data_IF_685596051901
#
_entry.id   IF_685596051901
#
_cell.length_a   1.000
_cell.length_b   1.000
_cell.length_c   1.000
_cell.angle_alpha   90.00
_cell.angle_beta   90.00
_cell.angle_gamma   90.00
#
_symmetry.space_group_name_H-M   'P 1'
#
loop_
_entity.id
_entity.type
_entity.pdbx_description
1 polymer ?
#
# COMPACT_ATOMS: atom_id res chain seq x y z
N UNK A 1 -1.75 -5.28 12.38
CA UNK A 1 -1.57 -6.65 12.07
C UNK A 1 0.42 -6.78 11.59
N UNK A 2 0.70 -5.82 11.21
CA UNK A 2 2.22 -5.45 11.25
C UNK A 2 2.89 -5.53 12.06
N UNK A 3 3.01 -5.14 13.11
CA UNK A 3 3.74 -5.50 14.48
C UNK A 3 3.51 -6.86 14.74
N UNK A 4 3.31 -8.12 14.39
CA UNK A 4 3.17 -9.38 14.87
C UNK A 4 4.26 -10.16 13.88
N UNK A 5 4.53 -9.61 13.11
CA UNK A 5 5.35 -10.13 11.88
C UNK A 5 6.51 -9.88 12.11
N UNK A 6 6.71 -8.43 12.60
CA UNK A 6 8.31 -8.21 13.13
C UNK A 6 8.46 -9.24 14.03
N UNK A 7 7.56 -9.28 15.14
CA UNK A 7 7.81 -10.94 16.16
C UNK A 7 8.59 -12.10 15.28
N UNK A 8 7.37 -12.17 14.59
CA UNK A 8 8.06 -13.54 13.96
C UNK A 8 9.09 -13.58 13.54
N UNK A 9 9.61 -12.68 12.94
CA UNK A 9 11.09 -12.26 12.41
C UNK A 9 11.81 -11.73 13.16
N UNK A 10 11.75 -11.22 14.59
CA UNK A 10 12.79 -10.48 14.98
C UNK A 10 13.81 -11.32 15.44
N UNK A 11 13.87 -12.55 15.81
CA UNK A 11 15.50 -13.33 15.61
C UNK A 11 16.07 -14.01 14.32
N UNK A 12 15.72 -13.28 13.70
CA UNK A 12 15.87 -13.76 12.07
C UNK A 12 16.99 -12.33 11.29
N UNK A 13 18.07 -12.59 10.63
CA UNK A 13 18.63 -11.97 9.75
C UNK A 13 17.80 -11.00 9.29
N UNK A 14 18.11 -9.56 9.77
CA UNK A 14 16.87 -8.41 8.35
C UNK A 14 17.93 -8.05 7.04
N UNK A 15 17.51 -7.71 6.28
CA UNK A 15 18.04 -7.95 4.63
C UNK A 15 18.02 -6.14 4.56
N UNK A 16 19.08 -5.71 4.28
CA UNK A 16 19.08 -3.95 4.15
C UNK A 16 19.08 -3.43 2.35
N UNK A 17 18.29 -3.48 1.67
CA UNK A 17 18.34 -2.93 -0.06
C UNK A 17 18.86 -1.58 0.39
N UNK A 18 19.48 -0.83 0.79
CA UNK A 18 20.03 0.65 0.61
C UNK A 18 20.94 0.73 -0.70
N UNK A 19 20.39 1.43 -1.68
CA UNK A 19 21.22 2.07 -2.48
C UNK A 19 21.71 3.05 -2.56
N UNK A 20 22.95 3.33 -3.36
CA UNK A 20 23.70 4.42 -3.08
C UNK A 20 22.77 5.41 -3.18
N UNK A 21 21.97 5.78 -4.64
CA UNK A 21 20.44 6.19 -5.06
C UNK A 21 20.05 7.21 -3.81
N UNK A 22 19.71 5.55 -3.30
CA UNK A 22 18.47 5.96 -2.07
C UNK A 22 19.14 7.20 -0.59
N UNK A 23 20.72 7.15 -0.58
CA UNK A 23 21.34 7.57 0.49
C UNK A 23 21.73 9.05 -0.17
N UNK A 24 21.64 9.53 -1.77
CA UNK A 24 21.14 10.64 -2.61
C UNK A 24 20.09 11.43 -2.26
N UNK A 25 18.68 10.62 -1.85
CA UNK A 25 17.70 11.63 -1.65
C UNK A 25 17.70 12.46 -0.55
N UNK A 26 17.74 13.71 -0.45
CA UNK A 26 17.31 14.46 1.04
C UNK A 26 16.23 13.77 2.24
N UNK A 27 16.44 14.05 3.38
CA UNK A 27 15.18 13.93 3.88
C UNK A 27 14.35 14.98 3.93
N UNK A 28 13.18 14.87 3.65
CA UNK A 28 12.10 16.57 3.53
C UNK A 28 10.87 16.54 4.52
N UNK A 29 11.14 16.72 5.97
CA UNK A 29 9.90 16.13 6.85
C UNK A 29 8.55 16.76 6.60
N UNK A 30 8.84 17.72 5.73
CA UNK A 30 7.21 18.53 5.39
C UNK A 30 6.54 17.73 4.47
N UNK A 31 7.17 16.53 3.90
CA UNK A 31 6.32 15.32 3.13
C UNK A 31 5.60 14.62 4.31
N UNK A 32 5.48 14.49 5.67
CA UNK A 32 5.20 14.19 6.44
C UNK A 32 3.15 13.95 6.37
N UNK A 33 3.23 15.25 6.14
CA UNK A 33 1.49 15.53 5.61
C UNK A 33 1.00 14.89 4.36
N UNK A 34 2.06 14.85 3.63
CA UNK A 34 0.88 13.74 2.48
C UNK A 34 1.27 12.27 2.80
N UNK A 35 2.14 11.73 3.21
CA UNK A 35 2.25 10.47 4.10
C UNK A 35 0.90 10.14 4.85
N UNK A 36 1.04 11.49 5.66
CA UNK A 36 -0.36 10.95 6.35
C UNK A 36 -1.81 10.87 5.85
N UNK A 37 -1.74 11.70 4.71
CA UNK A 37 -2.87 12.21 3.70
C UNK A 37 -3.04 10.99 3.21
N UNK A 38 -2.26 10.30 2.80
CA UNK A 38 -2.43 8.91 2.02
C UNK A 38 -3.28 7.86 3.17
N UNK A 39 -4.05 7.88 3.89
CA UNK A 39 -5.25 7.06 4.63
C UNK A 39 -6.59 7.48 4.16
N UNK A 40 -7.01 8.64 4.29
CA UNK A 40 -7.88 9.04 3.97
C UNK A 40 -7.88 8.80 2.47
N UNK A 41 -7.12 8.98 1.82
CA UNK A 41 -7.15 9.16 0.15
C UNK A 41 -7.34 7.86 -0.09
N UNK A 42 -6.76 6.65 0.71
CA UNK A 42 -7.01 5.45 0.58
C UNK A 42 -8.41 4.87 0.52
N UNK A 43 -9.06 5.53 1.65
CA UNK A 43 -10.54 4.84 2.20
C UNK A 43 -11.65 5.60 1.18
N UNK A 44 -11.06 6.81 0.69
CA UNK A 44 -11.95 7.51 -0.74
C UNK A 44 -12.13 6.80 -2.12
N UNK A 45 -10.89 6.46 -1.99
CA UNK A 45 -10.54 5.60 -3.30
C UNK A 45 -10.94 4.00 -3.15
N UNK A 46 -11.46 3.70 -2.10
CA UNK A 46 -11.52 2.25 -2.24
C UNK A 46 -13.08 2.46 -2.43
N UNK A 47 -13.84 3.13 -1.78
CA UNK A 47 -15.00 3.24 -1.64
C UNK A 47 -15.51 3.85 -3.34
N UNK A 48 -14.56 5.27 -4.11
CA UNK A 48 -14.98 5.12 -5.23
C UNK A 48 -14.88 3.59 -6.11
N UNK A 49 -13.73 2.96 -6.06
CA UNK A 49 -13.68 1.79 -6.64
C UNK A 49 -14.77 0.79 -6.97
N UNK A 50 -15.71 0.64 -5.26
CA UNK A 50 -17.17 0.29 -5.91
C UNK A 50 -17.74 0.75 -7.19
N UNK A 51 -17.84 1.69 -7.52
CA UNK A 51 -19.05 2.52 -8.54
C UNK A 51 -17.79 1.97 -9.92
N UNK A 52 -17.16 1.48 -9.70
CA UNK A 52 -17.26 0.61 -10.80
C UNK A 52 -17.27 -0.46 -11.83
N UNK A 53 -19.03 -1.05 -11.54
CA UNK A 53 -19.68 -2.14 -11.20
C UNK A 53 -18.68 -3.25 -11.13
N UNK A 54 -20.14 -4.03 -10.92
CA UNK A 54 -19.35 -5.71 -10.50
C UNK A 54 -17.65 -6.30 -10.74
N UNK A 55 -17.87 -6.22 -11.71
CA UNK A 55 -16.31 -6.67 -12.47
C UNK A 55 -15.14 -6.25 -11.97
N UNK A 56 -15.28 -4.49 -12.29
CA UNK A 56 -14.55 -3.54 -12.23
C UNK A 56 -14.12 -3.68 -10.49
N UNK A 57 -15.23 -3.73 -9.99
CA UNK A 57 -14.65 -3.72 -8.52
C UNK A 57 -14.21 -5.22 -8.02
N UNK A 58 -14.76 -6.48 -8.66
CA UNK A 58 -13.46 -7.32 -8.29
C UNK A 58 -13.08 -7.94 -8.72
N UNK A 59 -12.09 -7.06 -10.07
CA UNK A 59 -10.97 -7.21 -10.07
C UNK A 59 -9.82 -6.36 -9.64
N UNK A 60 -10.48 -5.27 -8.96
CA UNK A 60 -9.79 -4.41 -8.21
C UNK A 60 -9.33 -5.35 -6.38
N UNK A 61 -10.67 -5.98 -6.09
CA UNK A 61 -10.29 -6.77 -4.69
C UNK A 61 -9.75 -7.84 -5.14
N UNK A 62 -9.75 -8.35 -6.06
CA UNK A 62 -8.57 -9.54 -6.79
C UNK A 62 -7.27 -9.05 -6.92
N UNK A 63 -6.97 -7.83 -7.24
CA UNK A 63 -5.94 -7.28 -7.21
C UNK A 63 -5.17 -7.06 -6.11
N UNK A 64 -5.69 -6.58 -5.17
CA UNK A 64 -5.56 -5.94 -3.43
C UNK A 64 -5.23 -7.50 -3.02
N UNK A 65 -6.22 -8.30 -2.41
CA UNK A 65 -5.73 -9.53 -2.40
C UNK A 65 -4.57 -10.30 -2.39
N UNK A 66 -4.28 -10.49 -3.80
CA UNK A 66 -3.16 -11.04 -4.43
C UNK A 66 -1.98 -10.18 -4.10
N UNK A 67 -1.97 -8.93 -4.03
CA UNK A 67 -0.76 -7.86 -3.89
C UNK A 67 -0.73 -7.67 -2.34
N UNK A 68 -1.69 -7.88 -1.46
CA UNK A 68 -1.19 -8.31 -0.24
C UNK A 68 -0.69 -9.90 0.54
N UNK A 69 -1.01 -10.51 -0.17
CA UNK A 69 -0.75 -11.41 0.38
C UNK A 69 0.58 -12.22 -0.25
N UNK A 70 0.81 -11.75 -1.50
CA UNK A 70 2.40 -11.92 -2.09
C UNK A 70 3.05 -10.62 -1.05
N UNK A 71 2.23 -9.77 -0.49
CA UNK A 71 3.86 -8.88 0.52
C UNK A 71 3.95 -9.82 1.84
N UNK A 72 2.44 -10.09 2.19
CA UNK A 72 2.45 -11.23 3.64
C UNK A 72 3.83 -12.13 3.64
N UNK A 73 3.90 -12.86 2.20
CA UNK A 73 4.86 -14.15 2.27
C UNK A 73 6.14 -13.53 1.87
N UNK A 74 6.00 -12.65 1.37
CA UNK A 74 7.72 -11.69 1.37
C UNK A 74 7.85 -11.42 2.45
N UNK A 75 7.41 -10.74 3.27
CA UNK A 75 8.08 -10.53 4.66
C UNK A 75 8.51 -11.32 5.33
N UNK A 76 7.50 -12.71 5.52
CA UNK A 76 7.76 -13.87 6.45
C UNK A 76 9.24 -14.44 5.63
N UNK A 77 9.48 -14.37 4.24
CA UNK A 77 10.68 -15.34 3.84
C UNK A 77 11.92 -14.11 3.84
N UNK A 78 11.59 -13.09 3.31
CA UNK A 78 12.72 -11.88 3.40
C UNK A 78 12.20 -11.43 4.31
N UNK A 79 12.62 -10.86 5.97
CA UNK A 79 12.35 -9.68 6.14
C UNK A 79 13.48 -8.78 5.88
N UNK A 80 12.99 -7.54 5.88
CA UNK A 80 13.73 -6.37 5.28
C UNK A 80 14.15 -5.12 6.56
N UNK A 81 14.36 -4.61 6.44
CA UNK A 81 15.20 -3.55 7.69
C UNK A 81 16.11 -2.14 6.79
N UNK A 82 15.70 -1.19 7.66
CA UNK A 82 16.92 -0.12 7.16
C UNK A 82 17.23 0.88 8.18
N UNK A 83 18.17 1.65 7.79
CA UNK A 83 18.18 2.72 9.55
C UNK A 83 18.03 4.07 9.02
N UNK A 84 17.17 4.28 9.49
CA UNK A 84 16.28 5.64 9.48
C UNK A 84 17.09 7.04 9.93
N UNK A 85 17.64 7.95 9.71
CA UNK A 85 17.91 9.22 10.13
C UNK A 85 17.72 9.64 11.77
N UNK A 86 18.48 10.37 12.10
CA UNK A 86 18.11 10.75 13.63
C UNK A 86 16.79 12.03 13.23
N UNK A 87 16.15 12.33 13.69
CA UNK A 87 15.20 13.73 13.73
C UNK A 87 15.46 14.44 14.97
N UNK A 88 15.54 15.83 14.51
CA UNK A 88 15.82 17.01 15.62
C UNK A 88 14.59 17.00 16.57
N UNK A 89 13.49 17.10 16.14
CA UNK A 89 12.08 17.32 16.64
C UNK A 89 11.68 19.03 16.68
N UNK A 90 12.38 19.91 16.02
CA UNK A 90 12.48 21.19 16.53
C UNK A 90 11.21 21.68 15.22
N UNK A 91 10.63 21.38 14.60
CA UNK A 91 9.37 21.79 13.89
C UNK A 91 8.32 20.61 14.06
N UNK A 92 7.12 20.83 14.08
CA UNK A 92 5.62 20.03 13.46
C UNK A 92 5.81 19.01 12.44
N UNK A 93 6.46 19.67 11.83
CA UNK A 93 6.64 18.48 10.44
C UNK A 93 7.56 17.21 11.21
N UNK A 94 9.01 17.78 11.89
CA UNK A 94 10.28 16.83 12.56
C UNK A 94 8.85 15.74 13.40
N UNK A 95 8.69 16.49 14.49
CA UNK A 95 7.94 16.37 15.56
C UNK A 95 6.78 14.85 14.95
N UNK A 96 6.40 15.34 13.94
CA UNK A 96 5.14 14.10 13.43
C UNK A 96 5.87 12.95 13.10
N UNK A 97 6.61 13.54 12.27
CA UNK A 97 7.57 12.70 12.02
C UNK A 97 8.71 11.29 12.65
N UNK A 98 9.16 11.70 13.83
CA UNK A 98 9.49 11.23 14.96
C UNK A 98 8.43 10.59 15.29
N UNK A 99 7.50 10.78 15.58
CA UNK A 99 6.28 10.24 16.08
C UNK A 99 5.83 8.86 15.01
N UNK A 100 6.02 9.33 13.63
CA UNK A 100 5.78 8.33 12.84
C UNK A 100 6.63 7.25 12.82
N UNK A 101 7.67 7.43 13.37
CA UNK A 101 8.56 6.49 13.06
C UNK A 101 9.03 5.67 14.72
N UNK A 102 8.71 6.41 15.57
CA UNK A 102 8.50 5.15 17.01
C UNK A 102 7.51 4.25 16.34
N UNK A 103 6.08 4.66 16.19
CA UNK A 103 4.67 4.17 15.67
C UNK A 103 5.50 2.70 14.45
N UNK A 104 6.22 2.73 13.94
CA UNK A 104 6.63 2.07 12.96
C UNK A 104 7.76 1.17 13.32
N UNK A 105 8.41 1.00 14.37
CA UNK A 105 9.52 0.06 14.74
C UNK A 105 10.84 1.43 15.40
N UNK A 106 10.19 2.32 14.91
CA UNK A 106 11.75 3.30 15.47
C UNK A 106 12.44 3.08 14.87
N UNK A 107 13.68 3.13 15.11
CA UNK A 107 14.91 3.57 14.07
C UNK A 107 15.48 2.28 13.36
N UNK A 108 14.76 1.15 13.51
CA UNK A 108 14.90 -0.04 12.77
C UNK A 108 13.71 -0.61 12.49
N UNK A 109 13.08 -0.35 11.69
CA UNK A 109 11.50 -0.90 11.16
C UNK A 109 11.73 -2.18 10.89
N UNK A 110 10.85 -3.03 10.72
CA UNK A 110 10.59 -4.56 9.42
C UNK A 110 9.95 -4.17 8.49
N UNK A 111 10.12 -5.16 7.58
CA UNK A 111 8.83 -5.70 6.57
C UNK A 111 9.17 -4.72 5.68
N UNK A 112 10.15 -3.99 5.00
CA UNK A 112 9.69 -2.74 4.06
C UNK A 112 9.53 -3.60 2.67
N UNK A 113 9.99 -4.19 2.24
CA UNK A 113 9.92 -4.41 1.40
C UNK A 113 9.04 -5.92 0.58
N UNK A 114 7.75 -5.74 -0.28
CA UNK A 114 7.87 -4.37 -1.00
C UNK A 114 6.54 -3.36 -0.57
N UNK A 115 6.78 -2.45 -0.71
CA UNK A 115 6.18 -1.00 0.03
C UNK A 115 5.00 -1.25 -0.12
N UNK A 116 3.83 -1.38 0.90
CA UNK A 116 2.81 -0.97 0.99
C UNK A 116 2.40 -0.05 0.81
N UNK A 117 2.49 1.51 1.43
CA UNK A 117 1.99 2.53 1.04
C UNK A 117 2.25 2.50 -0.43
N UNK A 118 3.50 2.26 -1.45
CA UNK A 118 3.31 2.42 -2.81
C UNK A 118 1.96 1.52 -3.14
N UNK A 119 2.51 0.24 -3.07
CA UNK A 119 1.24 -0.14 -3.58
C UNK A 119 -0.16 0.11 -3.45
N UNK A 120 -0.55 0.87 -2.38
CA UNK A 120 -2.29 0.71 -2.19
C UNK A 120 -2.07 1.94 -2.68
N UNK A 121 -1.75 3.03 -2.49
CA UNK A 121 -1.51 4.60 -3.53
C UNK A 121 -1.55 4.27 -4.97
N UNK A 122 -0.67 3.38 -5.30
CA UNK A 122 -1.01 2.96 -7.05
C UNK A 122 -2.44 2.21 -7.23
N UNK A 123 -2.63 1.14 -6.48
CA UNK A 123 -3.68 0.25 -6.42
C UNK A 123 -5.19 1.76 -6.41
N UNK A 124 -5.37 2.47 -5.44
CA UNK A 124 -6.04 3.24 -5.09
C UNK A 124 -5.97 4.31 -6.20
N UNK A 125 -4.93 4.77 -7.07
CA UNK A 125 -5.63 5.41 -8.43
C UNK A 125 -5.56 4.32 -9.70
N UNK A 126 -5.42 2.80 -9.58
CA UNK A 126 -5.62 2.15 -10.52
C UNK A 126 -7.28 1.99 -10.30
N UNK A 127 -7.99 1.69 -8.84
CA UNK A 127 -9.43 1.36 -9.05
C UNK A 127 -10.40 2.51 -8.92
N UNK A 128 -9.67 3.71 -9.50
CA UNK A 128 -10.72 5.01 -9.69
C UNK A 128 -10.21 5.51 -11.37
N UNK A 129 -9.19 4.78 -12.08
CA UNK A 129 -8.22 4.78 -13.33
C UNK A 129 -9.06 4.44 -14.47
N UNK A 130 -9.85 5.32 -15.49
CA UNK A 130 -10.62 4.75 -16.76
C UNK A 130 -12.08 4.23 -16.29
N UNK A 131 -12.23 4.88 -15.22
CA UNK A 131 -14.09 5.06 -14.84
C UNK A 131 -14.58 5.55 -15.60
N UNK A 132 -16.17 5.48 -16.23
CA UNK A 132 -16.73 6.48 -16.44
C UNK A 132 -17.89 7.24 -15.34
N UNK A 133 -17.86 6.71 -14.12
CA UNK A 133 -18.57 6.89 -13.40
C UNK A 133 -17.99 8.29 -12.66
N UNK A 134 -16.76 7.83 -12.75
CA UNK A 134 -15.81 9.33 -12.05
C UNK A 134 -14.85 10.28 -12.85
N UNK A 135 -14.85 11.47 -12.17
CA UNK A 135 -14.71 12.57 -13.41
C UNK A 135 -13.09 12.54 -13.50
N UNK A 136 -12.76 13.13 -15.11
CA UNK A 136 -11.45 13.15 -14.90
C UNK A 136 -10.74 13.70 -14.28
N UNK A 137 -10.82 14.47 -13.96
CA UNK A 137 -10.38 15.43 -12.77
C UNK A 137 -9.81 14.72 -11.60
N UNK A 138 -11.00 14.05 -10.89
CA UNK A 138 -10.13 12.88 -9.90
C UNK A 138 -9.34 12.15 -10.45
N UNK A 139 -9.87 11.83 -11.27
CA UNK A 139 -8.81 10.34 -11.61
C UNK A 139 -7.20 11.34 -12.27
N UNK A 140 -7.03 12.13 -12.55
CA UNK A 140 -5.67 13.11 -12.96
C UNK A 140 -5.44 13.35 -11.14
N UNK A 141 -6.19 13.73 -10.33
CA UNK A 141 -5.54 14.40 -8.78
C UNK A 141 -5.36 13.01 -8.09
N UNK A 142 -6.13 11.65 -8.41
CA UNK A 142 -5.69 10.82 -7.80
C UNK A 142 -4.70 10.09 -8.14
N UNK A 143 -3.88 9.89 -9.44
CA UNK A 143 -2.54 9.80 -10.07
C UNK A 143 -1.67 10.46 -9.57
N UNK A 144 -1.92 11.69 -9.59
CA UNK A 144 -0.60 12.90 -8.95
C UNK A 144 -0.36 12.58 -7.10
N UNK A 145 -1.61 12.46 -6.97
CA UNK A 145 -1.65 12.16 -5.38
C UNK A 145 -0.45 10.75 -5.05
N UNK A 146 -1.42 9.55 -5.96
CA UNK A 146 0.00 8.41 -5.65
C UNK A 146 0.93 8.91 -5.92
N UNK A 147 1.42 9.28 -6.60
CA UNK A 147 2.89 9.64 -7.08
C UNK A 147 3.20 10.46 -5.66
N UNK A 148 3.00 11.54 -5.67
CA UNK A 148 3.15 12.47 -4.23
C UNK A 148 3.60 11.21 -3.24
N UNK A 149 2.85 10.27 -2.73
CA UNK A 149 2.49 9.42 -1.68
C UNK A 149 3.86 8.44 -1.87
N UNK A 150 3.93 8.17 -2.85
CA UNK A 150 5.45 7.26 -3.30
C UNK A 150 6.55 8.14 -3.32
N UNK A 151 6.55 9.32 -3.62
CA UNK A 151 7.56 10.27 -3.22
C UNK A 151 7.96 10.28 -2.08
N UNK A 152 6.77 11.00 -1.26
CA UNK A 152 6.68 10.67 0.16
C UNK A 152 7.28 9.98 1.11
N UNK A 153 7.18 8.88 0.95
CA UNK A 153 7.83 7.73 1.58
C UNK A 153 9.27 7.48 0.84
N UNK A 154 10.51 8.36 0.34
CA UNK A 154 11.32 8.27 -0.35
C UNK A 154 12.13 9.18 0.64
N UNK A 155 11.46 10.39 0.31
CA UNK A 155 12.00 11.68 1.24
C UNK A 155 12.37 11.72 2.85
N UNK A 156 10.85 10.76 3.09
CA UNK A 156 10.61 10.22 4.41
C UNK A 156 11.84 9.28 5.09
N UNK A 157 12.44 8.73 3.98
CA UNK A 157 13.19 7.60 4.39
C UNK A 157 12.20 6.24 5.25
N UNK A 158 11.16 6.34 4.79
CA UNK A 158 10.30 5.34 5.21
C UNK A 158 10.89 4.18 4.44
N UNK A 159 10.67 4.57 3.20
CA UNK A 159 11.03 2.97 2.33
C UNK A 159 12.20 3.71 1.08
N UNK A 160 12.29 2.88 0.47
CA UNK A 160 13.69 2.64 -0.63
C UNK A 160 13.36 2.67 -1.69
N UNK A 161 13.82 3.21 -2.70
CA UNK A 161 13.28 3.03 -4.19
C UNK A 161 13.32 1.86 -4.64
N UNK A 162 13.96 0.58 -4.41
CA UNK A 162 13.61 -0.62 -4.60
C UNK A 162 12.31 -1.50 -4.07
N UNK A 163 11.84 -0.79 -3.03
CA UNK A 163 10.42 -1.11 -2.03
C UNK A 163 9.05 -0.65 -2.99
N UNK A 164 9.46 0.90 -3.27
CA UNK A 164 8.07 1.50 -4.37
C UNK A 164 8.18 0.98 -5.79
N UNK A 165 9.38 0.91 -6.16
CA UNK A 165 9.04 -0.14 -7.81
C UNK A 165 8.61 -1.42 -7.51
N UNK A 166 9.10 -2.38 -6.21
CA UNK A 166 8.29 -3.64 -6.55
C UNK A 166 6.85 -3.64 -5.74
N UNK A 167 6.47 -2.64 -5.08
CA UNK A 167 5.20 -2.67 -4.75
C UNK A 167 4.71 -2.42 -5.81
N UNK A 168 4.72 -0.97 -6.38
CA UNK A 168 4.12 -0.66 -8.20
C UNK A 168 3.86 -1.66 -8.87
N UNK A 169 4.95 -2.14 -9.11
CA UNK A 169 4.89 -3.82 -10.13
C UNK A 169 4.35 -4.87 -9.91
N UNK A 170 4.10 -5.03 -8.40
CA UNK A 170 3.24 -6.03 -8.32
C UNK A 170 1.27 -5.81 -8.79
N UNK A 171 0.94 -4.11 -8.30
CA UNK A 171 0.05 -4.18 -8.45
C UNK A 171 0.22 -3.99 -9.99
N UNK A 172 0.64 -3.56 -10.97
CA UNK A 172 0.87 -3.81 -13.04
C UNK A 172 0.36 -5.17 -13.09
N UNK A 173 1.24 -5.92 -12.69
CA UNK A 173 1.42 -7.49 -12.75
C UNK A 173 -0.17 -8.23 -12.33
N UNK A 174 -0.41 -7.79 -11.35
CA UNK A 174 -1.59 -8.13 -10.85
C UNK A 174 -3.17 -7.71 -11.68
N UNK A 175 -3.22 -6.65 -11.88
CA UNK A 175 -4.07 -6.04 -12.60
C UNK A 175 -3.70 -6.18 -13.72
N UNK A 176 -2.88 -6.23 -14.48
CA UNK A 176 -3.23 -7.17 -15.98
C UNK A 176 -3.45 -8.61 -15.94
N UNK A 177 -2.86 -9.22 -14.81
CA UNK A 177 -3.63 -10.54 -15.24
C UNK A 177 -4.81 -10.61 -14.45
N UNK A 178 -5.34 -9.90 -13.94
CA UNK A 178 -7.28 -9.94 -13.73
C UNK A 178 -7.58 -9.76 -14.64
N UNK A 179 -7.38 -8.30 -15.53
CA UNK A 179 -7.22 -8.18 -16.91
C UNK A 179 -7.74 -8.43 -18.04
N UNK A 180 -7.21 -9.83 -18.05
CA UNK A 180 -6.89 -10.97 -19.21
C UNK A 180 -8.08 -12.17 -18.92
N UNK A 181 -9.38 -11.79 -19.51
CA UNK A 181 -10.27 -13.20 -19.57
C UNK A 181 -10.54 -12.45 -18.02
N UNK A 182 -11.94 -13.47 -17.69
CA UNK A 182 -12.67 -13.67 -16.50
C UNK A 182 -12.02 -14.12 -15.24
N UNK A 183 -10.87 -13.91 -15.07
CA UNK A 183 -9.58 -14.60 -13.84
C UNK A 183 -10.71 -13.88 -12.67
N UNK A 184 -10.69 -12.48 -12.42
CA UNK A 184 -11.57 -12.30 -11.33
C UNK A 184 -12.88 -13.10 -10.81
N UNK A 185 -13.76 -13.61 -11.93
CA UNK A 185 -14.60 -14.02 -10.89
C UNK A 185 -14.86 -15.41 -10.47
N UNK A 186 -13.11 -15.73 -10.36
CA UNK A 186 -12.74 -16.91 -8.73
C UNK A 186 -13.11 -16.29 -7.31
N UNK A 187 -13.09 -14.81 -7.57
CA UNK A 187 -13.11 -13.77 -5.83
C UNK A 187 -14.52 -13.68 -6.02
N UNK A 188 -15.14 -13.61 -7.12
CA UNK A 188 -16.58 -13.14 -7.35
C UNK A 188 -17.36 -14.04 -6.70
N UNK A 189 -17.53 -15.30 -7.43
CA UNK A 189 -18.15 -16.49 -7.02
C UNK A 189 -17.97 -16.96 -5.23
N UNK A 190 -16.50 -16.85 -5.10
CA UNK A 190 -15.88 -17.06 -3.28
C UNK A 190 -16.62 -15.99 -2.49
N UNK A 191 -16.69 -14.63 -2.83
CA UNK A 191 -17.67 -13.68 -2.05
C UNK A 191 -19.21 -13.56 -1.94
N UNK A 192 -19.61 -13.78 -3.19
CA UNK A 192 -20.85 -14.46 -3.52
C UNK A 192 -21.23 -15.37 -2.66
N UNK A 193 -20.78 -16.94 -2.82
CA UNK A 193 -21.13 -17.65 -1.81
C UNK A 193 -21.39 -17.25 -0.58
N UNK A 194 -19.89 -16.54 -0.02
CA UNK A 194 -20.25 -16.00 1.36
C UNK A 194 -21.12 -15.46 1.83
N UNK A 195 -21.68 -14.38 0.91
CA UNK A 195 -22.79 -13.47 1.13
C UNK A 195 -24.19 -13.75 1.21
N UNK A 196 -24.28 -15.07 0.63
CA UNK A 196 -25.52 -15.91 0.54
C UNK A 196 -25.47 -16.94 1.58
N UNK A 197 -24.03 -17.17 1.87
CA UNK A 197 -24.49 -17.66 3.37
C UNK A 197 -24.96 -17.07 4.57
N UNK A 198 -24.43 -15.87 4.42
CA UNK A 198 -24.60 -15.11 5.39
C UNK A 198 -26.04 -14.26 5.56
N UNK A 199 -26.42 -14.07 4.43
CA UNK A 199 -27.93 -13.58 4.37
C UNK A 199 -29.00 -14.70 4.67
N UNK A 200 -28.49 -16.28 4.24
CA UNK A 200 -29.13 -17.66 4.86
C UNK A 200 -29.47 -17.14 6.58
N UNK A 201 -28.04 -16.85 7.20
CA UNK A 201 -27.83 -17.29 7.96
C UNK A 201 -28.77 -16.04 9.22
N UNK A 202 -28.55 -14.92 8.54
CA UNK A 202 -29.41 -13.72 9.12
C UNK A 202 -31.07 -13.98 9.14
N UNK A 203 -31.39 -14.67 8.07
CA UNK A 203 -32.81 -14.91 7.35
C UNK A 203 -33.52 -16.40 8.47
N UNK A 204 -32.34 -16.68 8.83
CA UNK A 204 -32.95 -18.21 10.09
C UNK A 204 -32.99 -17.65 11.46
N UNK A 205 -32.76 -16.89 11.97
CA UNK A 205 -32.13 -15.88 13.01
C UNK A 205 -32.92 -14.62 13.42
#
# INVERSE_FOLDING_TARGET
MYKRQGVLTADRYHFDFTMSLDRAVPLIPQFIWIYILAFPFWAVNYILAAQRGKDGFYRFVATDLTVHITCFIIFLVLPTTNVRPEIAGTTWSQQMLKFVYLMDGGNSPSNLFPSIHCYVSWLSWRGVSKSENIPKWYQHFSLIFAILIIISTQVLKQHYLVDAIAGVALVELAWRFYSKGNRHEIFRHFFEKISEACSRWVNKN
#
